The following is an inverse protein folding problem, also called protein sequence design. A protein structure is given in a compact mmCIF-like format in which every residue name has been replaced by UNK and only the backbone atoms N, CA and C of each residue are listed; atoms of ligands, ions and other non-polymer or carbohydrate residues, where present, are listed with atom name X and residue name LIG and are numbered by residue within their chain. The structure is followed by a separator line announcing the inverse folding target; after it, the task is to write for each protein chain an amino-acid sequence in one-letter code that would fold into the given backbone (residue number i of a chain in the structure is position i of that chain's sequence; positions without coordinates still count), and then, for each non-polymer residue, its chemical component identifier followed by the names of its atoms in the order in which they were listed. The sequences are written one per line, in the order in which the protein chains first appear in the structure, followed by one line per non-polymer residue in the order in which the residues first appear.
data_IF_198437956464
#
_entry.id   IF_198437956464
#
_cell.length_a   1.000
_cell.length_b   1.000
_cell.length_c   1.000
_cell.angle_alpha   90.00
_cell.angle_beta   90.00
_cell.angle_gamma   90.00
#
_symmetry.space_group_name_H-M   'P 1'
#
loop_
_entity.id
_entity.type
_entity.pdbx_description
1 polymer ?
#
# COMPACT_ATOMS: atom_id res chain seq x y z
N UNK A 1 40.84 -6.40 -6.76
CA UNK A 1 40.00 -6.08 -5.82
C UNK A 1 38.59 -5.84 -6.30
N UNK A 2 38.05 -6.82 -7.06
CA UNK A 2 36.64 -6.02 -7.64
C UNK A 2 35.56 -7.40 -7.08
N UNK A 3 35.08 -6.85 -5.83
CA UNK A 3 33.90 -7.42 -5.05
C UNK A 3 33.20 -6.75 -4.32
N UNK A 4 32.94 -5.13 -4.70
CA UNK A 4 32.56 -4.04 -4.32
C UNK A 4 31.64 -3.53 -5.08
N UNK A 5 31.64 -3.14 -6.24
CA UNK A 5 30.86 -2.87 -7.25
C UNK A 5 29.43 -3.78 -7.79
N UNK A 6 29.44 -4.72 -7.15
CA UNK A 6 28.15 -5.50 -7.58
C UNK A 6 26.95 -5.31 -6.29
N UNK A 7 27.79 -5.17 -4.97
CA UNK A 7 26.26 -4.40 -3.92
C UNK A 7 26.05 -3.35 -3.65
N UNK A 8 26.31 -2.43 -4.55
CA UNK A 8 25.98 -1.00 -5.26
C UNK A 8 24.63 -1.32 -6.40
N UNK A 9 23.75 -1.05 -5.45
CA UNK A 9 22.33 -0.59 -6.66
C UNK A 9 21.10 -2.13 -6.80
N UNK A 10 21.28 -3.12 -6.09
CA UNK A 10 20.08 -3.74 -6.92
C UNK A 10 18.44 -3.24 -6.02
N UNK A 11 18.73 -2.05 -4.68
CA UNK A 11 17.72 -1.35 -3.73
C UNK A 11 17.34 0.12 -4.43
N UNK A 12 18.08 0.14 -5.70
CA UNK A 12 18.20 1.58 -6.52
C UNK A 12 17.85 1.87 -7.70
N UNK A 13 17.15 0.22 -8.72
CA UNK A 13 16.35 -0.18 -9.75
C UNK A 13 15.61 1.15 -9.80
N UNK A 14 15.30 1.79 -10.80
CA UNK A 14 14.50 2.68 -10.90
C UNK A 14 12.94 1.92 -11.44
N UNK A 15 12.44 2.10 -11.25
CA UNK A 15 10.87 1.92 -11.43
C UNK A 15 10.41 1.91 -12.56
N UNK A 16 10.48 1.21 -13.44
CA UNK A 16 9.60 1.47 -14.73
C UNK A 16 8.33 1.68 -15.09
N UNK A 17 7.48 1.56 -13.99
CA UNK A 17 5.93 2.33 -14.11
C UNK A 17 5.83 2.73 -12.87
N UNK A 18 6.26 3.54 -12.38
CA UNK A 18 5.87 4.13 -10.85
C UNK A 18 4.41 4.09 -10.79
N UNK A 19 3.55 3.56 -9.60
CA UNK A 19 2.63 3.90 -9.15
C UNK A 19 2.61 5.26 -9.06
N UNK A 20 0.75 5.63 -9.70
CA UNK A 20 0.69 7.10 -10.49
C UNK A 20 0.34 8.18 -8.75
N UNK A 21 0.99 9.19 -8.41
CA UNK A 21 0.61 9.73 -7.60
C UNK A 21 -0.73 9.92 -6.73
N UNK A 22 -1.28 10.19 -7.69
CA UNK A 22 -2.89 10.15 -7.34
C UNK A 22 -3.18 8.55 -6.64
N UNK A 23 -3.06 8.24 -7.35
CA UNK A 23 -3.36 6.78 -6.70
C UNK A 23 -3.04 6.27 -4.97
N UNK A 24 -1.81 6.28 -5.30
CA UNK A 24 -0.86 6.33 -4.42
C UNK A 24 -1.64 7.47 -3.30
N UNK A 25 -1.54 8.34 -2.91
CA UNK A 25 -2.62 9.86 -2.40
C UNK A 25 -3.54 9.40 -1.89
N UNK A 26 -4.48 9.09 -2.78
CA UNK A 26 -6.35 8.62 -2.52
C UNK A 26 -6.73 7.34 -2.21
N UNK A 27 -5.62 6.50 -2.54
CA UNK A 27 -5.67 5.29 -1.64
C UNK A 27 -5.38 4.83 -0.30
N UNK A 28 -4.03 5.76 -0.10
CA UNK A 28 -3.53 5.95 1.47
C UNK A 28 -4.44 6.91 2.15
N UNK A 29 -4.67 7.86 1.86
CA UNK A 29 -6.15 8.51 2.59
C UNK A 29 -6.94 7.92 2.70
N UNK A 30 -7.73 6.76 1.98
CA UNK A 30 -9.07 6.25 2.23
C UNK A 30 -8.95 5.36 3.03
N UNK A 31 -7.11 4.83 3.33
CA UNK A 31 -6.98 3.60 4.14
C UNK A 31 -7.08 3.88 5.55
N UNK A 32 -6.59 5.42 5.53
CA UNK A 32 -5.90 6.31 7.07
C UNK A 32 -7.58 6.52 7.30
N UNK A 33 -8.27 7.02 6.77
CA UNK A 33 -9.74 7.23 7.48
C UNK A 33 -10.25 5.94 7.62
N UNK A 34 -10.27 4.82 6.98
CA UNK A 34 -11.04 3.29 7.55
C UNK A 34 -10.38 3.40 9.18
N UNK A 35 -9.21 3.31 9.24
CA UNK A 35 -8.71 3.24 10.72
C UNK A 35 -8.68 4.10 11.24
N UNK A 36 -9.00 5.74 11.02
CA UNK A 36 -8.82 6.43 12.44
C UNK A 36 -10.20 6.90 12.54
N UNK A 37 -11.34 6.18 11.69
CA UNK A 37 -12.64 6.63 12.16
C UNK A 37 -13.36 5.85 13.21
N UNK A 38 -12.46 4.59 13.13
CA UNK A 38 -12.61 3.64 14.10
C UNK A 38 -12.30 4.36 15.67
N UNK A 39 -11.47 4.98 16.17
CA UNK A 39 -11.12 5.70 17.71
C UNK A 39 -11.99 6.90 17.95
N UNK A 40 -13.15 7.06 16.74
CA UNK A 40 -14.16 8.70 17.01
C UNK A 40 -15.58 8.11 17.99
N UNK A 41 -15.86 9.44 18.55
CA UNK A 41 -17.21 8.95 19.25
C UNK A 41 -18.36 8.73 18.38
N UNK A 42 -18.37 8.75 16.83
CA UNK A 42 -19.01 8.12 16.55
C UNK A 42 -20.32 6.67 16.81
N UNK A 43 -21.22 6.69 16.59
CA UNK A 43 -22.08 4.99 16.06
C UNK A 43 -21.34 4.49 15.83
N UNK A 44 -21.41 3.00 16.45
CA UNK A 44 -20.49 1.89 15.98
C UNK A 44 -20.76 1.49 14.09
N UNK A 45 -21.94 1.48 14.04
CA UNK A 45 -22.34 1.44 12.58
C UNK A 45 -21.89 2.39 11.71
N UNK A 46 -21.75 3.58 12.13
CA UNK A 46 -21.37 5.09 11.15
C UNK A 46 -19.75 4.43 11.25
N UNK A 47 -19.35 3.81 12.64
CA UNK A 47 -17.69 3.47 12.25
C UNK A 47 -17.58 2.53 11.06
N UNK A 48 -18.17 1.92 10.70
CA UNK A 48 -18.20 0.13 10.21
C UNK A 48 -18.50 0.58 9.06
N UNK A 49 -19.36 1.66 8.66
CA UNK A 49 -19.70 1.65 7.34
C UNK A 49 -19.01 2.62 6.45
N UNK A 50 -18.43 3.47 7.01
CA UNK A 50 -17.24 4.37 7.28
C UNK A 50 -15.98 3.80 6.35
N UNK A 51 -15.69 2.74 7.66
CA UNK A 51 -14.71 1.71 7.26
C UNK A 51 -14.75 0.91 6.16
N UNK A 52 -15.48 0.60 6.19
CA UNK A 52 -16.31 -0.38 4.31
C UNK A 52 -16.17 0.50 2.78
N UNK A 53 -16.65 1.54 2.97
CA UNK A 53 -16.90 2.16 2.04
C UNK A 53 -15.43 3.22 1.74
N UNK A 54 -14.50 3.77 2.86
CA UNK A 54 -13.26 3.81 2.47
C UNK A 54 -12.62 2.58 1.63
N UNK A 55 -12.25 1.60 2.42
CA UNK A 55 -11.52 0.59 2.35
C UNK A 55 -12.38 0.18 0.70
N UNK A 56 -13.06 0.08 0.56
CA UNK A 56 -13.81 -0.45 -0.97
C UNK A 56 -13.17 0.65 -1.73
N UNK A 57 -13.29 1.79 -1.74
CA UNK A 57 -13.37 2.79 -2.23
C UNK A 57 -11.71 2.82 -2.80
N UNK A 58 -10.88 2.83 -1.96
CA UNK A 58 -9.26 2.65 -1.85
C UNK A 58 -8.95 1.11 -2.75
N UNK A 59 -9.73 0.45 -2.70
CA UNK A 59 -9.58 -0.79 -4.03
C UNK A 59 -9.82 -0.33 -5.09
N UNK A 60 -11.10 0.51 -5.60
CA UNK A 60 -12.06 0.57 -6.39
C UNK A 60 -10.97 1.97 -7.12
N UNK A 61 -10.21 2.40 -6.55
CA UNK A 61 -9.75 3.56 -7.06
C UNK A 61 -7.78 2.81 -7.65
N UNK A 62 -7.53 2.00 -7.06
CA UNK A 62 -6.20 0.93 -7.35
C UNK A 62 -6.80 -0.14 -8.70
N UNK A 63 -7.96 -0.68 -8.47
CA UNK A 63 -7.92 -1.98 -9.50
C UNK A 63 -9.00 -1.33 -10.91
N UNK A 64 -9.04 0.25 -10.92
CA UNK A 64 -9.83 0.49 -11.94
C UNK A 64 -9.28 1.63 -12.97
N UNK A 65 -7.89 2.08 -12.38
CA UNK A 65 -7.23 3.12 -12.88
C UNK A 65 -5.83 2.23 -14.01
N UNK A 66 -6.20 2.81 -15.10
CA UNK A 66 -5.73 2.37 -16.41
C UNK A 66 -4.03 1.61 -16.06
N UNK A 67 -3.18 2.12 -15.71
CA UNK A 67 -1.81 2.00 -15.56
C UNK A 67 -1.80 0.67 -14.68
N UNK A 68 -2.45 -0.22 -14.44
CA UNK A 68 -2.54 -1.67 -14.54
C UNK A 68 -2.73 -2.41 -15.15
N UNK A 69 -3.54 -1.88 -16.67
CA UNK A 69 -3.30 -2.08 -17.74
C UNK A 69 -1.52 -2.52 -18.24
N UNK A 70 -1.23 -1.25 -18.40
CA UNK A 70 0.19 -1.17 -18.81
C UNK A 70 0.80 -1.77 -17.75
N UNK A 71 1.09 -2.25 -16.53
CA UNK A 71 1.85 -3.20 -15.81
C UNK A 71 1.19 -4.82 -16.37
N UNK A 72 0.48 -4.79 -16.59
CA UNK A 72 -0.04 -6.32 -17.51
C UNK A 72 0.84 -6.33 -18.52
N UNK A 73 0.50 -5.10 -19.56
CA UNK A 73 1.21 -4.99 -20.75
C UNK A 73 2.86 -5.79 -21.12
N UNK A 74 3.29 -4.62 -19.90
CA UNK A 74 5.06 -4.82 -19.57
C UNK A 74 5.38 -6.00 -19.25
N UNK A 75 4.74 -6.87 -18.36
CA UNK A 75 5.07 -8.55 -18.00
C UNK A 75 4.72 -9.50 -18.99
N UNK A 76 4.09 -9.20 -20.12
CA UNK A 76 3.39 -9.89 -21.20
C UNK A 76 4.24 -9.78 -22.20
N UNK A 77 5.27 -8.12 -22.54
CA UNK A 77 6.19 -8.50 -23.44
C UNK A 77 7.39 -9.47 -22.88
N UNK A 78 7.16 -10.25 -21.89
CA UNK A 78 8.62 -10.31 -21.20
C UNK A 78 8.26 -11.99 -20.70
N UNK A 79 6.86 -12.43 -21.29
CA UNK A 79 6.57 -13.82 -20.96
C UNK A 79 6.07 -13.96 -19.91
N UNK A 80 5.52 -13.18 -18.85
CA UNK A 80 5.67 -13.18 -17.35
C UNK A 80 4.36 -12.87 -17.15
N UNK A 81 3.62 -13.14 -15.59
CA UNK A 81 2.22 -13.15 -15.37
C UNK A 81 2.51 -12.52 -14.09
N UNK A 82 1.53 -11.34 -13.70
CA UNK A 82 1.02 -10.75 -12.73
C UNK A 82 1.01 -12.00 -11.43
N UNK A 83 2.03 -12.47 -10.65
CA UNK A 83 1.96 -12.79 -9.94
C UNK A 83 1.63 -12.56 -8.17
N UNK A 84 0.92 -12.27 -7.66
CA UNK A 84 1.04 -11.45 -6.04
C UNK A 84 1.71 -12.43 -4.93
N UNK A 85 2.98 -11.57 -4.82
CA UNK A 85 3.65 -12.42 -3.30
C UNK A 85 3.25 -12.10 -2.56
N UNK A 86 3.46 -13.41 -1.63
CA UNK A 86 3.01 -13.10 -0.09
C UNK A 86 4.10 -12.07 0.69
N UNK A 87 5.18 -11.68 -0.17
CA UNK A 87 6.42 -10.39 0.64
C UNK A 87 5.47 -9.08 0.48
N UNK A 88 4.88 -9.27 -0.24
CA UNK A 88 4.61 -7.89 -0.88
C UNK A 88 2.98 -7.90 -0.04
N UNK A 89 2.43 -8.74 0.63
CA UNK A 89 1.19 -8.47 1.42
C UNK A 89 1.85 -8.24 3.05
N UNK A 90 2.74 -8.66 3.44
CA UNK A 90 3.65 -8.86 4.61
C UNK A 90 3.40 -7.60 5.39
N UNK A 91 3.67 -6.34 4.83
CA UNK A 91 3.03 -4.58 5.14
C UNK A 91 2.14 -4.63 5.90
N UNK A 92 1.33 -4.88 5.02
CA UNK A 92 -0.32 -4.80 5.44
C UNK A 92 -0.64 -5.66 6.80
N UNK A 93 -0.16 -6.52 6.83
CA UNK A 93 0.00 -7.02 8.47
C UNK A 93 -0.22 -5.72 9.74
N UNK A 94 0.81 -4.94 9.20
CA UNK A 94 0.66 -3.84 10.20
C UNK A 94 -0.79 -2.60 10.44
N UNK A 95 -1.29 -2.66 8.97
CA UNK A 95 -2.45 -1.94 9.26
C UNK A 95 -3.57 -2.68 9.40
N UNK A 96 -3.49 -3.82 9.33
CA UNK A 96 -4.30 -5.15 9.76
C UNK A 96 -4.66 -4.95 11.35
N UNK A 97 -3.40 -5.25 11.78
CA UNK A 97 -2.88 -4.86 13.06
C UNK A 97 -3.34 -3.84 13.93
N UNK A 98 -3.66 -2.52 13.24
CA UNK A 98 -3.79 -1.21 13.67
C UNK A 98 -5.82 -1.32 13.87
N UNK A 99 -6.41 -2.14 12.40
CA UNK A 99 -7.89 -2.56 12.80
C UNK A 99 -8.21 -3.25 14.04
N UNK A 100 -7.50 -3.92 14.23
CA UNK A 100 -7.55 -4.39 15.91
C UNK A 100 -7.77 -3.67 16.64
N UNK A 101 -6.51 -2.93 16.94
CA UNK A 101 -5.78 -2.56 18.15
C UNK A 101 -6.41 -0.81 18.38
N UNK A 102 -6.92 -0.06 16.95
CA UNK A 102 -7.63 1.57 17.31
C UNK A 102 -8.54 1.50 17.66
N UNK A 103 -9.92 0.40 17.73
CA UNK A 103 -10.97 0.49 17.83
C UNK A 103 -10.92 0.22 19.89
N UNK A 104 -9.79 -0.14 20.34
CA UNK A 104 -9.35 -0.27 21.77
C UNK A 104 -9.61 1.87 22.42
N UNK A 105 -8.63 2.35 21.51
CA UNK A 105 -9.15 4.00 21.93
C UNK A 105 -9.87 4.50 21.69
N UNK A 106 -11.33 4.00 21.45
CA UNK A 106 -12.42 5.19 21.21
C UNK A 106 -13.57 4.94 22.95
N UNK A 107 -13.96 6.33 23.23
CA UNK A 107 -13.66 7.25 22.24
C UNK A 107 -12.69 8.32 22.51
N UNK A 108 -11.73 8.18 21.75
CA UNK A 108 -10.70 9.15 21.48
C UNK A 108 -10.85 10.75 21.23
N UNK A 109 -10.09 11.57 21.92
CA UNK A 109 -10.30 13.16 21.56
C UNK A 109 -9.27 12.90 20.21
N UNK A 110 -9.65 14.29 19.51
CA UNK A 110 -9.90 14.58 18.32
C UNK A 110 -7.92 14.26 18.23
N UNK A 111 -7.17 15.03 18.32
CA UNK A 111 -5.50 14.70 18.15
C UNK A 111 -5.18 12.86 18.52
N UNK A 112 -5.52 12.59 18.83
CA UNK A 112 -5.40 10.59 18.72
C UNK A 112 -6.02 10.18 17.23
N UNK A 113 -7.35 10.48 16.91
CA UNK A 113 -7.78 10.34 15.61
C UNK A 113 -6.92 10.97 14.51
N UNK A 114 -6.93 12.20 14.59
CA UNK A 114 -5.68 12.50 13.61
C UNK A 114 -4.35 12.42 13.47
N UNK A 115 -3.33 11.65 15.01
CA UNK A 115 -2.48 10.76 14.95
C UNK A 115 -2.41 9.55 14.51
N UNK A 116 -3.66 8.48 14.51
CA UNK A 116 -4.01 7.58 14.11
C UNK A 116 -3.88 7.68 12.33
N UNK A 117 -5.19 8.74 11.99
CA UNK A 117 -4.15 8.75 10.19
C UNK A 117 -2.93 9.09 9.52
N UNK A 118 -2.56 10.50 10.54
CA UNK A 118 -1.33 10.64 10.08
C UNK A 118 -0.72 9.25 9.71
N UNK A 119 -0.19 8.75 10.77
CA UNK A 119 0.65 7.32 10.81
C UNK A 119 -0.06 6.38 10.10
N UNK A 120 -0.89 5.57 9.87
CA UNK A 120 -1.31 5.10 8.85
C UNK A 120 -1.37 5.70 7.29
N UNK A 121 -1.76 6.95 7.59
CA UNK A 121 -1.08 7.53 6.04
C UNK A 121 0.44 7.40 5.41
N UNK A 122 1.21 7.62 6.25
CA UNK A 122 2.23 7.60 6.46
C UNK A 122 3.02 6.15 5.80
N UNK A 123 2.53 5.32 6.82
CA UNK A 123 2.89 4.03 6.44
C UNK A 123 2.13 3.57 5.23
N UNK A 124 0.60 3.73 4.69
CA UNK A 124 0.69 3.33 3.49
C UNK A 124 1.30 4.00 2.63
N UNK A 125 1.93 5.56 2.76
CA UNK A 125 2.07 6.01 1.63
C UNK A 125 3.94 5.09 1.30
N UNK A 126 4.55 4.83 2.52
CA UNK A 126 5.58 4.58 2.19
C UNK A 126 5.62 2.87 1.49
N UNK A 127 4.49 2.12 1.99
CA UNK A 127 4.61 0.62 1.54
C UNK A 127 3.34 0.53 0.22
N UNK A 128 2.89 1.39 -0.40
CA UNK A 128 1.99 1.54 -1.31
C UNK A 128 2.88 0.81 -2.60
N UNK A 129 3.62 1.22 -3.00
CA UNK A 129 4.90 0.55 -4.32
C UNK A 129 4.88 -1.26 -4.22
N UNK A 130 5.26 -1.00 -3.01
CA UNK A 130 5.64 -2.46 -2.71
C UNK A 130 4.37 -3.51 -2.47
N UNK A 131 3.16 -3.07 -1.83
CA UNK A 131 2.41 -3.89 -2.13
C UNK A 131 1.15 -3.90 -3.41
N UNK A 132 1.39 -2.76 -3.91
CA UNK A 132 0.87 -2.62 -5.85
C UNK A 132 1.50 -3.28 -6.42
N UNK A 133 3.11 -4.07 -5.91
CA UNK A 133 3.88 -4.71 -6.78
C UNK A 133 4.29 -3.94 -8.21
N UNK A 134 4.17 -2.94 -7.83
CA UNK A 134 4.91 -1.69 -9.01
C UNK A 134 6.67 -1.76 -9.04
N UNK A 135 6.62 -1.65 -7.02
CA UNK A 135 7.91 -2.10 -6.86
C UNK A 135 8.99 -3.46 -7.60
N UNK A 136 8.30 -4.45 -7.86
CA UNK A 136 8.66 -5.89 -8.20
C UNK A 136 9.41 -5.85 -9.40
N UNK A 137 8.42 -4.48 -10.35
CA UNK A 137 8.60 -4.41 -11.20
C UNK A 137 10.07 -4.04 -12.26
N UNK A 138 10.91 -3.18 -11.17
CA UNK A 138 12.30 -2.94 -10.85
C UNK A 138 13.43 -4.32 -10.96
N UNK A 139 12.68 -5.39 -10.56
CA UNK A 139 13.61 -6.80 -10.62
C UNK A 139 13.20 -7.82 -11.44
N UNK A 140 12.76 -7.73 -12.54
CA UNK A 140 11.90 -8.65 -13.79
C UNK A 140 13.32 -9.00 -14.17
N UNK A 141 13.80 -8.06 -14.26
CA UNK A 141 15.14 -8.58 -15.29
C UNK A 141 16.48 -8.82 -14.15
N UNK A 142 16.24 -8.80 -13.29
CA UNK A 142 17.48 -9.79 -12.02
C UNK A 142 17.38 -11.08 -11.90
N UNK A 143 18.62 -11.91 -12.11
CA UNK A 143 18.68 -13.07 -12.12
C UNK A 143 17.89 -13.68 -10.53
N UNK A 144 17.60 -14.55 -10.14
CA UNK A 144 16.96 -15.35 -8.91
C UNK A 144 18.70 -15.67 -7.98
N UNK A 145 18.10 -14.74 -6.80
CA UNK A 145 19.20 -15.13 -5.97
C UNK A 145 18.98 -16.66 -5.44
N UNK A 146 19.60 -17.60 -5.50
CA UNK A 146 20.36 -19.19 -5.04
C UNK A 146 20.43 -18.76 -3.75
#
# INVERSE_FOLDING_TARGET
MNGLSSSISATALPTPIPTPLTVRFISSALIAVAVAVLTTSLAREIQVITLLISAGAAFLVLFSHPYRKEIRAFLEKRNLHYTPKFSQVVPLFFVWLALMLVPLLAPAPFWVTAIAFFITFGWMWLIFPHVDGTRALAFVDTPPRT
#
